data_IF_683139188797
#
_entry.id   IF_683139188797
#
_cell.length_a   1.000
_cell.length_b   1.000
_cell.length_c   1.000
_cell.angle_alpha   90.00
_cell.angle_beta   90.00
_cell.angle_gamma   90.00
#
_symmetry.space_group_name_H-M   'P 1'
#
loop_
_entity.id
_entity.type
_entity.pdbx_description
1 polymer ?
#
# COMPACT_ATOMS: atom_id res chain seq x y z
N UNK A 1 -11.75 16.36 6.43
CA UNK A 1 -10.76 16.21 5.25
C UNK A 1 -9.26 16.09 5.49
N UNK A 2 -8.92 14.90 5.57
CA UNK A 2 -7.44 14.31 5.58
C UNK A 2 -7.48 14.84 3.82
N UNK A 3 -6.40 15.97 4.00
CA UNK A 3 -5.63 16.34 2.58
C UNK A 3 -4.15 16.13 2.70
N UNK A 4 -4.03 14.68 1.86
CA UNK A 4 -2.64 14.50 1.44
C UNK A 4 -1.83 15.79 1.04
N UNK A 5 -0.18 15.83 1.42
CA UNK A 5 0.35 17.00 0.99
C UNK A 5 0.72 16.48 -0.36
N UNK A 6 0.67 18.09 -1.06
CA UNK A 6 0.75 18.01 -2.41
C UNK A 6 2.61 17.38 -2.73
N UNK A 7 3.20 17.90 -2.21
CA UNK A 7 4.86 16.78 -2.74
C UNK A 7 5.09 15.64 -2.50
N UNK A 8 3.41 15.00 -1.35
CA UNK A 8 3.17 13.44 -1.65
C UNK A 8 2.55 13.10 -2.35
N UNK A 9 1.10 13.43 -2.81
CA UNK A 9 0.93 13.56 -4.59
C UNK A 9 1.90 13.52 -5.50
N UNK A 10 2.76 14.10 -5.48
CA UNK A 10 3.67 14.45 -7.01
C UNK A 10 4.47 12.98 -6.74
N UNK A 11 4.87 12.60 -5.40
CA UNK A 11 5.41 11.14 -5.89
C UNK A 11 4.60 9.54 -6.18
N UNK A 12 3.47 9.85 -5.71
CA UNK A 12 2.18 8.90 -5.61
C UNK A 12 1.96 8.20 -6.83
N UNK A 13 2.09 7.24 -7.31
CA UNK A 13 1.57 6.23 -8.35
C UNK A 13 0.09 5.42 -8.41
N UNK A 14 0.06 5.55 -9.63
CA UNK A 14 -1.35 4.36 -9.59
C UNK A 14 -0.62 2.88 -9.55
N UNK A 15 -0.90 1.91 -9.20
CA UNK A 15 -0.55 0.27 -8.65
C UNK A 15 -0.24 -0.07 -10.19
N UNK A 16 -1.69 0.31 -10.64
CA UNK A 16 -1.93 -0.56 -11.90
C UNK A 16 -1.46 -0.14 -13.35
N UNK A 17 -1.43 1.63 -13.39
CA UNK A 17 -1.79 2.07 -14.48
C UNK A 17 0.14 2.83 -14.53
N UNK A 18 0.78 2.84 -13.23
CA UNK A 18 2.01 3.73 -13.32
C UNK A 18 1.35 5.42 -13.28
N UNK A 19 0.06 5.94 -13.62
CA UNK A 19 -0.31 6.83 -13.89
C UNK A 19 -0.11 8.20 -12.40
N UNK A 20 -0.20 9.54 -12.60
CA UNK A 20 -0.02 9.98 -11.44
C UNK A 20 -1.79 10.25 -10.71
N UNK A 21 -1.57 10.65 -9.16
CA UNK A 21 -2.93 10.41 -8.58
C UNK A 21 -3.61 11.52 -8.36
N UNK A 22 -5.01 11.84 -8.03
CA UNK A 22 -5.27 13.47 -7.85
C UNK A 22 -6.03 13.18 -6.76
N UNK A 23 -6.44 13.65 -6.21
CA UNK A 23 -7.22 13.67 -4.47
C UNK A 23 -8.42 14.35 -4.67
N UNK A 24 -9.58 13.61 -4.81
CA UNK A 24 -10.93 14.09 -4.82
C UNK A 24 -11.23 13.79 -3.64
N UNK A 25 -11.59 14.63 -2.90
CA UNK A 25 -11.93 14.81 -1.23
C UNK A 25 -10.95 14.20 -0.67
N UNK A 26 -11.83 12.50 -0.28
CA UNK A 26 -11.18 11.77 0.49
C UNK A 26 -11.24 10.34 -0.93
N UNK A 27 -10.86 10.57 -1.84
CA UNK A 27 -10.55 9.34 -2.41
C UNK A 27 -9.41 9.90 -3.52
N UNK A 28 -8.40 9.20 -3.92
CA UNK A 28 -7.34 9.27 -4.87
C UNK A 28 -7.93 9.19 -6.13
N UNK A 29 -7.80 9.75 -7.55
CA UNK A 29 -8.15 9.19 -8.68
C UNK A 29 -7.13 9.07 -9.68
N UNK A 30 -6.86 8.28 -10.79
CA UNK A 30 -6.06 7.81 -11.63
C UNK A 30 -6.07 8.52 -12.47
N UNK A 31 -5.51 9.49 -13.29
CA UNK A 31 -5.02 10.65 -14.45
C UNK A 31 -5.49 9.55 -15.58
N UNK A 32 -4.97 8.54 -15.81
CA UNK A 32 -5.01 7.79 -16.73
C UNK A 32 -5.99 6.61 -16.52
N UNK A 33 -6.83 5.91 -17.27
CA UNK A 33 -7.68 4.84 -17.10
C UNK A 33 -6.93 3.80 -17.38
N UNK A 34 -7.49 2.59 -16.38
CA UNK A 34 -6.76 0.97 -16.28
C UNK A 34 -6.77 0.32 -17.24
N UNK A 35 -6.57 -0.82 -17.59
CA UNK A 35 -6.83 -1.79 -18.78
C UNK A 35 -7.97 -1.90 -18.57
N UNK A 36 -9.05 -1.54 -18.02
CA UNK A 36 -10.53 -2.17 -18.03
C UNK A 36 -11.67 -0.70 -18.86
N UNK A 37 -10.41 0.89 -18.72
CA UNK A 37 -10.85 1.33 -19.57
C UNK A 37 -11.64 2.73 -18.70
N UNK A 38 -11.13 2.67 -17.76
CA UNK A 38 -12.40 3.00 -16.59
C UNK A 38 -10.67 3.89 -15.65
N UNK A 39 -11.28 4.94 -14.87
CA UNK A 39 -10.48 5.27 -13.66
C UNK A 39 -10.34 5.07 -12.89
N UNK A 40 -9.26 4.24 -12.37
CA UNK A 40 -9.27 3.81 -10.93
C UNK A 40 -9.32 5.31 -9.40
N UNK A 41 -10.02 4.91 -8.84
CA UNK A 41 -10.52 5.35 -7.63
C UNK A 41 -10.27 4.65 -6.27
N UNK A 42 -9.22 5.34 -5.18
CA UNK A 42 -8.95 4.25 -4.24
C UNK A 42 -9.32 5.34 -2.89
N UNK A 43 -9.71 5.13 -2.10
CA UNK A 43 -10.04 5.57 -0.79
C UNK A 43 -9.51 5.91 0.06
N UNK A 44 -9.12 6.82 1.26
CA UNK A 44 -8.42 7.55 1.81
C UNK A 44 -9.01 7.03 3.09
N UNK A 45 -8.65 6.05 4.35
CA UNK A 45 -9.20 5.62 5.57
C UNK A 45 -8.19 5.83 6.41
N UNK A 46 -8.59 6.25 7.72
CA UNK A 46 -7.78 7.06 8.71
C UNK A 46 -6.94 7.75 8.14
N UNK A 47 -6.63 8.64 7.03
CA UNK A 47 -5.54 9.38 6.53
C UNK A 47 -4.38 8.45 5.49
N UNK A 48 -4.51 7.07 5.78
CA UNK A 48 -3.96 6.13 4.74
C UNK A 48 -4.68 6.22 3.00
N UNK A 49 -3.97 6.27 2.09
CA UNK A 49 -4.51 5.88 0.81
C UNK A 49 -4.85 4.58 0.63
N UNK A 50 -5.85 3.94 0.33
CA UNK A 50 -6.02 2.36 0.07
C UNK A 50 -5.29 1.87 -1.36
N UNK A 51 -4.36 1.77 -1.59
CA UNK A 51 -4.13 1.81 -3.35
C UNK A 51 -4.46 0.08 -4.08
N UNK A 52 -5.40 -0.90 -3.13
CA UNK A 52 -5.45 -2.06 -3.85
C UNK A 52 -5.96 -2.18 -5.30
N UNK A 53 -5.44 -2.76 -5.72
CA UNK A 53 -6.33 -3.18 -7.28
C UNK A 53 -8.04 -4.08 -6.50
N UNK A 54 -9.19 -3.79 -7.12
CA UNK A 54 -10.09 -4.13 -6.59
C UNK A 54 -10.40 -5.75 -6.30
N UNK A 55 -10.04 -6.23 -7.12
CA UNK A 55 -9.75 -8.02 -7.17
C UNK A 55 -8.94 -8.29 -5.41
N UNK A 56 -8.19 -7.49 -5.26
CA UNK A 56 -7.20 -7.80 -4.03
C UNK A 56 -8.31 -6.96 -2.44
N UNK A 57 -9.08 -6.10 -3.03
CA UNK A 57 -9.77 -5.21 -1.76
C UNK A 57 -10.49 -6.26 -0.67
N UNK A 58 -10.86 -7.34 -1.38
CA UNK A 58 -11.71 -8.46 -0.71
C UNK A 58 -10.80 -8.79 -0.03
N UNK A 59 -9.58 -9.31 -0.52
CA UNK A 59 -8.38 -10.56 0.61
C UNK A 59 -7.75 -9.70 1.82
N UNK A 60 -7.81 -8.45 1.43
CA UNK A 60 -7.43 -7.56 2.41
C UNK A 60 -7.81 -7.26 3.97
N UNK A 61 -9.63 -7.19 3.43
CA UNK A 61 -10.72 -6.86 4.75
C UNK A 61 -10.55 -8.76 5.06
N UNK A 62 -10.10 -9.76 4.32
CA UNK A 62 -10.28 -11.00 5.11
C UNK A 62 -8.56 -11.33 6.13
N UNK A 63 -7.98 -10.71 5.55
CA UNK A 63 -6.50 -10.77 6.41
C UNK A 63 -6.73 -9.68 7.42
N UNK A 64 -6.89 -10.59 8.56
CA UNK A 64 -6.79 -9.83 9.70
C UNK A 64 -5.36 -9.08 10.41
N UNK A 65 -5.23 -7.91 10.70
CA UNK A 65 -4.53 -6.89 10.98
C UNK A 65 -3.01 -7.22 12.17
N UNK A 66 -3.48 -8.60 12.44
CA UNK A 66 -2.56 -8.98 13.09
C UNK A 66 -0.99 -9.25 13.28
N UNK A 67 -0.68 -9.20 11.46
CA UNK A 67 0.12 -9.84 10.63
C UNK A 67 1.63 -9.10 10.79
N UNK A 68 1.54 -7.78 11.54
CA UNK A 68 2.68 -6.71 11.56
C UNK A 68 4.05 -6.42 12.67
N UNK A 69 3.42 -7.40 13.68
CA UNK A 69 4.16 -7.32 14.76
C UNK A 69 4.19 -8.60 14.99
N UNK A 70 5.68 -9.06 14.68
CA UNK A 70 6.42 -10.11 15.62
C UNK A 70 7.76 -10.75 14.72
N UNK A 71 9.20 -10.30 14.55
CA UNK A 71 10.12 -10.75 14.19
C UNK A 71 10.88 -10.58 15.76
N UNK A 72 11.12 -10.95 16.54
CA UNK A 72 12.30 -10.95 17.72
C UNK A 72 12.55 -12.04 17.25
N UNK A 73 14.29 -11.67 16.07
CA UNK A 73 15.00 -13.09 16.12
C UNK A 73 15.58 -13.93 17.40
N UNK A 74 15.54 -15.20 17.22
CA UNK A 74 16.10 -16.16 18.24
C UNK A 74 17.93 -15.76 18.52
N UNK A 75 17.96 -15.00 19.37
CA UNK A 75 19.85 -14.51 19.89
C UNK A 75 20.08 -15.88 20.18
N UNK A 76 20.22 -17.24 19.85
CA UNK A 76 21.24 -18.13 20.58
C UNK A 76 22.42 -18.67 19.14
N UNK A 77 23.46 -17.51 19.47
CA UNK A 77 24.20 -17.51 18.55
C UNK A 77 25.26 -19.32 18.99
N UNK A 78 25.47 -19.95 18.58
CA UNK A 78 26.22 -21.29 19.13
C UNK A 78 27.06 -21.80 17.36
N UNK A 79 27.76 -21.41 17.10
CA UNK A 79 28.52 -21.72 15.83
C UNK A 79 29.45 -22.71 16.56
N UNK A 80 29.64 -23.79 15.85
CA UNK A 80 30.52 -24.63 16.41
C UNK A 80 31.79 -24.14 15.46
N UNK A 81 32.99 -23.97 16.57
CA UNK A 81 33.99 -23.96 15.85
C UNK A 81 35.09 -25.45 15.34
N UNK A 82 34.83 -25.39 14.13
CA UNK A 82 35.53 -25.93 13.58
C UNK A 82 37.23 -25.32 13.15
N UNK A 83 38.17 -26.10 14.61
CA UNK A 83 39.43 -26.43 13.92
C UNK A 83 40.46 -27.17 14.40
N UNK A 84 40.86 -27.81 13.94
CA UNK A 84 42.08 -28.61 13.77
C UNK A 84 42.15 -29.74 15.43
#
# INVERSE_FOLDING_TARGET
MAKLDPDLLSVLRCPVTGSPLVQEGDELVSTAAGDSGVKLRYPIQDGIPLLLPPELLQAANAAGSDQHDSVAPPADGTRPAGAA
#
